data_IF_850773690947
#
_entry.id   IF_850773690947
#
_cell.length_a   1.000
_cell.length_b   1.000
_cell.length_c   1.000
_cell.angle_alpha   90.00
_cell.angle_beta   90.00
_cell.angle_gamma   90.00
#
_symmetry.space_group_name_H-M   'P 1'
#
loop_
_entity.id
_entity.type
_entity.pdbx_description
1 polymer ?
#
# COMPACT_ATOMS: atom_id res chain seq x y z
N UNK A 1 4.46 -5.73 6.48
CA UNK A 1 4.71 -7.10 5.57
C UNK A 1 5.56 -8.45 5.81
N UNK A 2 6.55 -8.10 6.92
CA UNK A 2 6.36 -9.56 7.80
C UNK A 2 5.43 -10.66 7.89
N UNK A 3 4.74 -10.32 8.42
CA UNK A 3 3.14 -11.21 8.89
C UNK A 3 2.48 -11.79 8.07
N UNK A 4 2.41 -11.23 6.64
CA UNK A 4 1.97 -11.73 5.37
C UNK A 4 3.07 -13.26 4.95
N UNK A 5 4.39 -12.51 5.18
CA UNK A 5 5.34 -13.27 4.61
C UNK A 5 5.24 -14.74 5.24
N UNK A 6 5.43 -14.56 6.79
CA UNK A 6 5.27 -15.25 7.65
C UNK A 6 3.81 -16.64 7.67
N UNK A 7 2.98 -16.13 7.49
CA UNK A 7 1.87 -16.59 7.31
C UNK A 7 1.69 -17.54 5.71
N UNK A 8 2.24 -16.88 4.49
CA UNK A 8 2.48 -17.42 3.22
C UNK A 8 3.68 -18.72 3.61
N UNK A 9 4.63 -18.24 4.34
CA UNK A 9 5.35 -19.41 4.19
C UNK A 9 4.67 -20.94 5.21
N UNK A 10 4.33 -20.52 6.14
CA UNK A 10 3.64 -21.32 7.51
C UNK A 10 1.88 -22.37 6.48
N UNK A 11 1.71 -21.61 4.96
CA UNK A 11 0.51 -22.27 3.86
C UNK A 11 1.72 -23.41 3.09
N UNK A 12 3.00 -22.97 3.04
CA UNK A 12 3.62 -24.09 2.11
C UNK A 12 4.28 -23.15 1.25
N UNK A 13 3.85 -21.63 1.08
CA UNK A 13 4.80 -21.29 0.15
C UNK A 13 6.14 -20.48 0.14
N UNK A 14 7.12 -20.53 -0.90
CA UNK A 14 7.82 -19.52 -0.47
C UNK A 14 8.18 -18.56 -1.34
N UNK A 15 8.18 -17.28 -0.33
CA UNK A 15 7.85 -15.84 -0.26
C UNK A 15 8.92 -14.86 -0.13
N UNK A 16 9.49 -14.18 -0.59
CA UNK A 16 10.12 -13.12 -0.50
C UNK A 16 10.03 -11.62 -0.44
N UNK A 17 10.85 -10.86 0.21
CA UNK A 17 10.36 -9.42 0.34
C UNK A 17 11.74 -8.53 -0.40
N UNK A 18 11.10 -7.38 -1.09
CA UNK A 18 12.17 -6.64 -1.88
C UNK A 18 11.45 -5.49 -1.42
N UNK A 19 12.65 -4.73 -0.90
CA UNK A 19 11.97 -3.14 -0.54
C UNK A 19 13.68 -2.32 -0.91
N UNK A 20 13.54 -1.14 -1.15
CA UNK A 20 15.04 -0.11 -0.88
C UNK A 20 14.74 0.00 0.42
N UNK A 21 13.98 -0.12 1.26
CA UNK A 21 14.08 0.63 2.61
C UNK A 21 14.89 -0.74 3.68
N UNK A 22 15.44 -0.75 3.99
CA UNK A 22 15.79 -2.29 5.67
C UNK A 22 16.27 -1.87 6.83
N UNK A 23 15.20 -0.97 7.47
CA UNK A 23 15.61 -0.43 8.71
C UNK A 23 15.89 -0.91 10.18
N UNK A 24 14.98 -2.30 9.65
CA UNK A 24 14.86 -3.46 10.78
C UNK A 24 15.88 -4.84 9.89
N UNK A 25 16.49 -4.58 8.87
CA UNK A 25 17.24 -6.08 8.66
C UNK A 25 16.22 -7.03 8.37
N UNK A 26 14.95 -6.59 7.83
CA UNK A 26 13.69 -7.71 7.59
C UNK A 26 13.43 -7.89 6.26
N UNK A 27 13.86 -6.88 5.44
CA UNK A 27 14.20 -7.11 3.87
C UNK A 27 14.87 -8.09 3.11
N UNK A 28 14.58 -9.10 2.98
CA UNK A 28 15.43 -10.39 1.98
C UNK A 28 16.19 -9.66 0.83
N UNK A 29 15.40 -9.00 -0.31
CA UNK A 29 16.30 -8.54 -0.83
C UNK A 29 16.28 -6.89 -1.03
N UNK A 30 17.34 -6.37 -0.88
CA UNK A 30 17.38 -5.16 -0.69
C UNK A 30 17.70 -4.16 -2.25
N UNK A 31 16.88 -3.42 -2.76
CA UNK A 31 16.62 -3.15 -4.35
C UNK A 31 15.74 -2.23 -4.66
N UNK A 32 16.14 -1.00 -5.28
CA UNK A 32 15.42 0.08 -6.14
C UNK A 32 14.09 -0.84 -6.93
N UNK A 33 13.04 -0.98 -6.58
CA UNK A 33 12.13 -1.65 -7.38
C UNK A 33 11.04 -1.04 -8.17
N UNK A 34 11.78 0.76 -8.17
CA UNK A 34 11.27 1.45 -9.76
C UNK A 34 12.49 1.69 -10.95
N UNK A 35 13.45 1.45 -10.16
CA UNK A 35 14.82 1.02 -11.40
C UNK A 35 14.87 -0.21 -11.99
N UNK A 36 14.18 -1.23 -11.20
CA UNK A 36 13.99 -3.03 -12.03
C UNK A 36 12.81 -2.75 -12.72
N UNK A 37 11.92 -2.29 -12.69
CA UNK A 37 10.52 -1.83 -13.33
C UNK A 37 10.64 -1.19 -14.56
N UNK A 38 11.36 -0.27 -14.61
CA UNK A 38 11.81 0.83 -15.88
C UNK A 38 12.87 -0.36 -16.89
N UNK A 39 13.97 -1.08 -16.08
CA UNK A 39 14.78 -2.12 -16.58
C UNK A 39 14.07 -2.86 -17.50
N UNK A 40 12.93 -3.60 -16.63
CA UNK A 40 12.12 -4.79 -17.07
C UNK A 40 10.93 -4.16 -18.23
N UNK A 41 10.35 -2.76 -18.56
CA UNK A 41 9.37 -2.31 -19.47
C UNK A 41 10.28 -2.33 -20.66
N UNK A 42 11.75 -1.63 -20.43
CA UNK A 42 12.41 -1.66 -21.52
C UNK A 42 13.36 -2.60 -22.26
N UNK A 43 12.80 -4.22 -21.30
CA UNK A 43 13.48 -5.24 -22.31
C UNK A 43 14.83 -5.15 -21.88
N UNK A 44 15.43 -4.65 -20.81
CA UNK A 44 17.26 -4.78 -20.26
C UNK A 44 16.98 -5.89 -18.90
N UNK A 45 17.90 -6.38 -18.72
CA UNK A 45 17.77 -7.48 -17.62
C UNK A 45 17.98 -6.51 -16.74
N UNK A 46 17.08 -7.65 -15.62
CA UNK A 46 16.17 -7.32 -14.46
C UNK A 46 15.94 -8.24 -13.48
N UNK A 47 15.50 -7.81 -12.67
CA UNK A 47 14.63 -8.94 -11.61
C UNK A 47 13.85 -9.73 -11.88
N UNK A 48 12.96 -9.71 -12.84
CA UNK A 48 11.45 -9.49 -13.74
C UNK A 48 12.01 -10.97 -14.42
N UNK A 49 13.70 -11.10 -14.79
CA UNK A 49 13.72 -12.02 -15.85
C UNK A 49 13.80 -13.39 -14.94
N UNK A 50 13.63 -13.56 -13.72
CA UNK A 50 14.18 -14.67 -12.99
C UNK A 50 12.47 -15.24 -12.27
N UNK A 51 11.56 -14.34 -12.75
CA UNK A 51 9.93 -14.62 -12.08
C UNK A 51 9.54 -14.93 -13.29
N UNK A 52 8.31 -15.66 -13.14
CA UNK A 52 7.26 -16.90 -14.03
C UNK A 52 6.01 -16.48 -13.96
N UNK A 53 5.51 -17.04 -14.87
CA UNK A 53 4.11 -17.21 -15.08
C UNK A 53 3.62 -18.32 -13.31
N UNK A 54 4.24 -18.72 -12.67
CA UNK A 54 4.21 -19.25 -11.92
C UNK A 54 4.19 -19.21 -10.55
N UNK A 55 4.72 -17.68 -10.07
CA UNK A 55 5.07 -16.80 -9.25
C UNK A 55 3.64 -15.56 -9.22
N UNK A 56 3.55 -15.33 -8.19
CA UNK A 56 2.75 -13.84 -8.10
C UNK A 56 3.01 -13.27 -6.80
N UNK A 57 3.24 -11.70 -7.97
CA UNK A 57 3.54 -10.47 -7.36
C UNK A 57 2.43 -9.96 -6.15
N UNK A 58 3.18 -10.00 -5.26
CA UNK A 58 1.94 -9.22 -3.86
C UNK A 58 2.40 -7.57 -4.21
N UNK A 59 1.73 -6.69 -4.92
CA UNK A 59 2.19 -5.13 -4.79
C UNK A 59 1.92 -4.16 -3.98
N UNK A 60 2.26 -3.95 -3.00
CA UNK A 60 1.87 -3.05 -2.01
C UNK A 60 2.09 -1.37 -2.25
N UNK A 61 1.89 -1.17 -3.38
CA UNK A 61 2.59 0.04 -4.02
C UNK A 61 2.23 1.44 -2.73
N UNK A 62 3.36 2.49 -3.26
CA UNK A 62 2.90 3.99 -2.34
C UNK A 62 1.71 3.97 -3.11
N UNK A 63 0.91 4.53 -1.57
CA UNK A 63 -0.56 5.47 -2.51
C UNK A 63 -0.39 6.85 -2.32
N UNK A 64 0.59 7.10 -1.20
CA UNK A 64 0.63 8.47 -0.85
C UNK A 64 0.18 10.00 -1.89
N UNK A 65 0.59 9.70 -3.25
CA UNK A 65 0.09 10.87 -4.36
C UNK A 65 -1.47 10.36 -4.90
N UNK A 66 -1.33 9.20 -4.37
CA UNK A 66 -3.02 8.68 -5.13
C UNK A 66 -4.07 8.82 -4.08
N UNK A 67 -4.10 8.95 -2.60
CA UNK A 67 -5.15 9.15 -1.79
C UNK A 67 -5.74 10.74 -2.03
N UNK A 68 -6.92 10.32 -1.63
CA UNK A 68 -7.58 11.70 -1.52
C UNK A 68 -7.07 12.74 -0.68
N UNK A 69 -6.45 12.89 0.87
CA UNK A 69 -5.72 13.76 1.29
C UNK A 69 -5.02 14.54 0.72
N UNK A 70 -4.20 13.88 -0.07
CA UNK A 70 -2.94 14.81 -0.88
C UNK A 70 -3.98 15.73 -2.04
N UNK A 71 -5.30 16.02 -2.32
CA UNK A 71 -6.13 17.47 -2.55
C UNK A 71 -5.45 18.42 -1.89
N UNK A 72 -5.54 18.25 -0.75
CA UNK A 72 -5.20 19.69 0.00
C UNK A 72 -4.07 19.99 -0.05
N UNK A 73 -3.15 19.41 -0.35
CA UNK A 73 -1.63 19.84 -0.83
C UNK A 73 -1.44 20.43 -2.08
N UNK A 74 -2.54 19.40 -3.38
CA UNK A 74 -2.36 20.18 -4.42
C UNK A 74 -2.83 21.53 -4.87
N UNK A 75 -3.81 21.52 -3.47
CA UNK A 75 -4.84 22.80 -3.95
C UNK A 75 -4.22 23.68 -2.68
N UNK A 76 -3.10 23.89 -1.95
CA UNK A 76 -2.12 24.52 -1.52
C UNK A 76 -2.93 24.86 -0.11
N UNK A 77 -4.20 24.37 0.31
CA UNK A 77 -5.45 24.37 1.18
C UNK A 77 -4.93 23.87 2.63
N UNK A 78 -3.71 22.98 2.77
CA UNK A 78 -3.62 22.15 3.77
C UNK A 78 -2.92 23.36 4.89
N UNK A 79 -3.13 22.72 5.88
CA UNK A 79 -2.42 24.17 7.72
C UNK A 79 -1.14 24.06 7.73
N UNK A 80 -0.18 23.04 6.91
CA UNK A 80 1.13 23.13 6.80
C UNK A 80 1.92 24.35 5.74
N UNK A 81 0.91 24.90 4.90
CA UNK A 81 0.88 25.13 3.64
C UNK A 81 0.52 26.75 3.77
N UNK A 82 -0.41 26.96 4.96
CA UNK A 82 -0.87 28.03 5.24
C UNK A 82 -0.26 29.28 5.20
N UNK A 83 0.96 28.76 5.97
CA UNK A 83 2.33 30.34 6.01
C UNK A 83 2.93 30.77 4.58
N UNK A 84 2.76 29.43 3.69
CA UNK A 84 3.40 30.05 2.64
C UNK A 84 3.31 31.29 1.16
N UNK A 85 4.25 31.22 0.66
CA UNK A 85 3.95 32.39 -0.36
C UNK A 85 3.25 31.52 -1.77
N UNK A 86 2.63 32.38 -2.12
CA UNK A 86 2.40 31.70 -3.56
C UNK A 86 2.95 30.90 -4.86
N UNK A 87 4.62 31.46 -4.43
CA UNK A 87 5.78 31.24 -5.11
C UNK A 87 5.95 29.49 -4.84
N UNK A 88 6.04 29.71 -3.70
CA UNK A 88 6.60 28.32 -2.79
C UNK A 88 5.35 27.39 -3.01
N UNK A 89 3.77 27.52 -2.78
CA UNK A 89 2.94 26.66 -3.02
C UNK A 89 2.82 26.37 -4.28
N UNK A 90 3.20 27.33 -5.24
CA UNK A 90 3.32 26.54 -6.68
C UNK A 90 4.45 25.52 -7.16
N UNK A 91 5.48 26.11 -6.79
CA UNK A 91 6.85 25.30 -6.75
C UNK A 91 6.50 23.93 -5.91
N UNK A 92 6.32 23.44 -4.85
CA UNK A 92 5.72 22.62 -4.28
C UNK A 92 4.50 21.40 -4.95
N UNK A 93 3.85 22.30 -5.74
CA UNK A 93 2.63 21.88 -6.55
C UNK A 93 3.08 21.12 -7.74
N UNK A 94 4.31 21.57 -8.33
CA UNK A 94 4.84 20.84 -9.32
C UNK A 94 5.46 19.94 -8.93
N UNK A 95 6.27 20.02 -7.92
CA UNK A 95 6.76 18.29 -7.12
C UNK A 95 5.87 17.54 -7.16
N UNK A 96 4.60 17.20 -6.38
CA UNK A 96 4.11 16.62 -6.24
C UNK A 96 2.93 16.25 -7.64
N UNK A 97 3.28 16.94 -8.15
CA UNK A 97 2.88 16.53 -9.93
C UNK A 97 3.98 15.51 -10.80
N UNK A 98 5.41 16.35 -10.26
CA UNK A 98 6.33 15.26 -11.26
C UNK A 98 6.26 13.78 -10.14
N UNK A 99 6.10 14.10 -8.97
CA UNK A 99 6.12 12.43 -7.75
C UNK A 99 4.75 11.85 -8.35
N UNK A 100 3.45 12.45 -8.52
CA UNK A 100 2.06 11.39 -8.88
C UNK A 100 2.56 11.03 -10.06
N UNK A 101 3.20 11.64 -11.32
CA UNK A 101 3.21 11.09 -12.42
C UNK A 101 4.63 10.08 -12.39
N UNK A 102 5.14 10.05 -11.41
CA UNK A 102 6.33 9.31 -11.79
C UNK A 102 5.78 7.81 -10.88
N UNK A 103 5.26 8.09 -9.70
CA UNK A 103 4.15 6.79 -9.33
C UNK A 103 3.06 6.23 -10.20
N UNK A 104 2.38 7.17 -11.04
CA UNK A 104 1.63 6.49 -12.13
C UNK A 104 2.03 5.58 -13.16
N UNK A 105 3.45 6.62 -13.48
CA UNK A 105 4.16 5.28 -14.77
C UNK A 105 4.57 4.43 -14.28
N UNK A 106 5.12 4.50 -12.76
CA UNK A 106 5.97 2.82 -12.55
C UNK A 106 4.94 1.84 -12.48
N UNK A 107 3.40 2.21 -11.75
CA UNK A 107 2.93 1.07 -11.49
C UNK A 107 2.08 0.73 -13.17
N UNK A 108 1.95 1.44 -13.78
CA UNK A 108 1.44 1.11 -15.13
C UNK A 108 2.36 0.35 -16.04
N UNK A 109 3.59 0.42 -15.70
CA UNK A 109 4.81 -0.40 -16.41
C UNK A 109 4.87 -1.55 -16.09
N UNK A 110 4.48 -1.77 -14.42
CA UNK A 110 4.92 -3.03 -13.83
C UNK A 110 3.94 -3.57 -14.18
N UNK A 111 2.67 -3.28 -14.40
CA UNK A 111 1.35 -3.83 -15.15
C UNK A 111 1.60 -4.45 -16.20
N UNK A 112 2.79 -3.68 -17.14
CA UNK A 112 2.55 -3.99 -18.71
C UNK A 112 3.65 -4.95 -18.58
N UNK A 113 4.13 -4.83 -17.44
CA UNK A 113 5.51 -6.14 -17.53
C UNK A 113 5.07 -7.28 -17.14
N UNK A 114 4.19 -7.36 -16.12
CA UNK A 114 3.46 -8.30 -15.53
C UNK A 114 2.30 -9.09 -16.87
N UNK A 115 1.74 -8.64 -17.70
CA UNK A 115 1.01 -8.81 -18.77
C UNK A 115 1.63 -9.56 -19.42
N UNK A 116 3.01 -9.00 -19.95
CA UNK A 116 4.12 -9.20 -21.23
C UNK A 116 4.68 -10.73 -20.96
N UNK A 117 4.70 -10.53 -19.35
CA UNK A 117 5.72 -12.33 -18.91
C UNK A 117 4.73 -12.94 -17.84
N UNK A 118 3.27 -12.48 -18.90
CA UNK A 118 2.03 -13.39 -17.80
C UNK A 118 2.15 -13.96 -16.13
N UNK A 119 3.01 -12.98 -15.68
CA UNK A 119 3.12 -13.17 -14.21
C UNK A 119 1.44 -12.49 -13.32
N UNK A 120 1.02 -13.48 -12.63
CA UNK A 120 -0.18 -13.12 -11.62
C UNK A 120 0.40 -11.77 -11.02
N UNK A 121 -0.37 -10.85 -11.06
CA UNK A 121 0.05 -9.20 -10.19
C UNK A 121 -1.17 -8.97 -9.53
N UNK A 122 -1.15 -8.93 -8.01
CA UNK A 122 -1.80 -8.49 -6.85
C UNK A 122 -1.38 -6.83 -6.53
N UNK A 123 -2.20 -5.49 -6.45
CA UNK A 123 -1.70 -4.82 -6.05
C UNK A 123 -2.74 -3.80 -5.63
N UNK A 124 -2.34 -4.14 -3.96
CA UNK A 124 -3.07 -3.31 -3.13
C UNK A 124 -2.87 -1.87 -2.66
N UNK A 125 -4.21 -1.34 -2.46
CA UNK A 125 -3.87 0.35 -2.26
C UNK A 125 -4.94 0.81 -1.53
N UNK A 126 -5.48 1.82 -0.08
CA UNK A 126 -6.42 1.92 0.31
C UNK A 126 -7.36 2.55 -0.81
N UNK A 127 -8.83 2.12 -0.20
CA UNK A 127 -9.79 2.61 -0.55
C UNK A 127 -10.17 4.13 -0.62
N UNK A 128 -10.70 4.50 -1.69
CA UNK A 128 -11.81 6.03 -1.79
C UNK A 128 -12.13 6.16 -2.73
N UNK A 129 -13.18 6.48 -3.09
CA UNK A 129 -13.79 7.08 -4.13
C UNK A 129 -13.27 8.38 -5.05
N UNK A 130 -12.41 8.88 -4.54
CA UNK A 130 -11.77 9.93 -4.89
C UNK A 130 -10.00 9.53 -5.19
N UNK A 131 -9.88 8.15 -5.40
CA UNK A 131 -8.89 8.03 -5.52
C UNK A 131 -8.46 8.15 -6.61
N UNK A 132 -7.33 8.81 -7.05
CA UNK A 132 -6.26 9.02 -8.60
C UNK A 132 -6.76 7.77 -9.27
N UNK A 133 -6.18 6.42 -9.12
CA UNK A 133 -6.57 5.28 -9.93
C UNK A 133 -7.69 4.90 -10.21
N UNK A 134 -8.51 4.79 -9.59
CA UNK A 134 -10.15 4.79 -8.88
C UNK A 134 -10.64 5.28 -10.39
N UNK A 135 -10.42 6.86 -10.51
CA UNK A 135 -10.63 7.31 -11.55
C UNK A 135 -10.21 7.89 -12.94
N UNK A 136 -8.80 7.13 -13.28
CA UNK A 136 -8.04 7.56 -14.35
C UNK A 136 -7.13 6.52 -14.72
N UNK A 137 -7.31 5.19 -13.82
CA UNK A 137 -6.37 4.33 -14.65
C UNK A 137 -7.38 3.80 -15.51
N UNK A 138 -6.43 2.83 -16.46
CA UNK A 138 -7.48 1.93 -17.60
C UNK A 138 -7.95 0.59 -16.67
N UNK A 139 -7.43 0.21 -15.93
CA UNK A 139 -7.53 -0.83 -15.38
C UNK A 139 -8.43 -0.80 -14.06
N UNK A 140 -9.88 -1.13 -13.84
CA UNK A 140 -10.27 -1.11 -13.00
C UNK A 140 -10.37 -2.06 -11.58
N UNK A 141 -10.06 -1.72 -9.84
CA UNK A 141 -9.91 -2.36 -8.98
C UNK A 141 -11.24 -3.88 -8.64
N UNK A 142 -11.05 -5.22 -9.04
CA UNK A 142 -11.89 -5.83 -8.89
C UNK A 142 -12.47 -6.11 -7.63
N UNK A 143 -11.89 -5.75 -6.43
CA UNK A 143 -11.80 -6.20 -5.08
C UNK A 143 -12.06 -4.83 -4.02
N UNK A 144 -12.85 -4.46 -3.51
CA UNK A 144 -12.91 -3.35 -2.92
C UNK A 144 -13.53 -4.11 -1.17
N UNK A 145 -12.57 -3.99 -0.71
CA UNK A 145 -12.74 -4.02 1.35
C UNK A 145 -12.96 -2.82 2.40
N UNK A 146 -14.04 -2.72 2.38
CA UNK A 146 -14.52 -1.46 2.80
C UNK A 146 -14.27 -2.09 4.37
N UNK A 147 -14.30 -2.65 4.88
CA UNK A 147 -14.12 -2.86 6.22
C UNK A 147 -13.17 -4.39 6.66
N UNK A 148 -11.91 -4.29 6.53
CA UNK A 148 -11.10 -5.19 6.55
C UNK A 148 -11.07 -5.97 8.01
N UNK A 149 -12.07 -4.84 9.01
CA UNK A 149 -12.30 -6.07 10.43
C UNK A 149 -13.39 -7.36 10.06
N UNK A 150 -13.27 -7.46 9.43
CA UNK A 150 -14.75 -8.61 8.99
C UNK A 150 -13.36 -9.76 8.59
N UNK A 151 -12.24 -9.27 7.93
CA UNK A 151 -11.21 -10.70 7.71
C UNK A 151 -10.42 -10.85 8.71
N UNK A 152 -10.81 -10.11 9.86
CA UNK A 152 -9.39 -10.66 10.69
C UNK A 152 -8.47 -9.31 11.34
N UNK A 153 -8.59 -8.43 10.43
CA UNK A 153 -7.69 -7.36 10.93
C UNK A 153 -8.48 -6.31 11.96
N UNK A 154 -7.17 -5.99 12.75
CA UNK A 154 -7.53 -5.03 13.52
C UNK A 154 -8.31 -3.64 13.31
N UNK A 155 -8.28 -3.22 12.16
CA UNK A 155 -8.13 -2.04 11.73
C UNK A 155 -9.54 -1.53 10.71
N UNK A 156 -10.26 -1.05 10.51
CA UNK A 156 -11.23 -0.61 9.40
C UNK A 156 -10.66 0.15 8.41
N UNK A 157 -9.67 -0.41 7.87
CA UNK A 157 -8.92 0.33 6.55
C UNK A 157 -9.37 -0.09 5.13
N UNK A 158 -10.17 0.76 4.79
CA UNK A 158 -10.81 0.60 3.45
C UNK A 158 -9.90 0.04 2.49
N UNK A 159 -9.64 -1.08 1.40
CA UNK A 159 -8.53 -1.31 0.99
C UNK A 159 -9.40 -2.22 -0.75
N UNK A 160 -8.30 -1.59 -1.50
CA UNK A 160 -8.79 -1.98 -2.96
C UNK A 160 -7.83 -2.60 -3.68
N UNK A 161 -8.04 -3.79 -4.56
CA UNK A 161 -6.97 -4.63 -5.04
C UNK A 161 -7.51 -4.62 -6.66
N UNK A 162 -6.29 -4.59 -7.02
CA UNK A 162 -6.35 -5.26 -8.75
C UNK A 162 -5.53 -6.09 -8.80
N UNK A 163 -6.06 -7.39 -10.17
CA UNK A 163 -5.53 -8.74 -9.97
C UNK A 163 -5.42 -8.31 -11.86
N UNK A 164 -3.94 -8.68 -11.96
CA UNK A 164 -3.75 -8.81 -13.51
C UNK A 164 -3.03 -10.06 -13.80
N UNK A 165 -3.68 -10.92 -14.71
CA UNK A 165 -3.20 -12.04 -15.21
C UNK A 165 -3.31 -13.20 -13.95
N UNK A 166 -4.32 -12.87 -13.36
CA UNK A 166 -5.22 -13.71 -12.10
C UNK A 166 -7.05 -12.74 -11.92
N UNK A 167 -7.22 -14.26 -11.24
CA UNK A 167 -8.94 -13.59 -10.87
C UNK A 167 -8.80 -14.03 -9.38
N UNK A 168 -9.52 -12.82 -7.94
CA UNK A 168 -9.76 -13.47 -7.02
C UNK A 168 -10.82 -14.60 -6.79
N UNK A 169 -10.14 -15.22 -5.40
CA UNK A 169 -11.14 -16.72 -5.13
C UNK A 169 -11.95 -15.99 -4.06
N UNK A 170 -12.95 -15.76 -4.08
CA UNK A 170 -13.57 -15.12 -2.68
C UNK A 170 -14.45 -16.73 -1.62
N UNK A 171 -13.48 -17.41 -1.42
CA UNK A 171 -13.80 -18.73 -0.87
C UNK A 171 -13.54 -18.84 0.93
N UNK A 172 -12.69 -17.36 1.23
CA UNK A 172 -13.30 -17.57 2.65
C UNK A 172 -13.26 -15.77 2.72
N UNK A 173 -14.29 -16.10 4.30
CA UNK A 173 -15.15 -15.08 5.01
C UNK A 173 -15.08 -15.38 6.43
N UNK A 174 -13.65 -14.54 7.07
CA UNK A 174 -13.63 -14.75 8.71
C UNK A 174 -14.53 -13.79 9.27
N UNK A 175 -15.24 -14.61 10.45
CA UNK A 175 -15.83 -13.36 11.26
C UNK A 175 -14.81 -12.94 11.84
N UNK A 176 -15.92 -11.74 11.55
CA UNK A 176 -14.87 -10.42 12.59
C UNK A 176 -14.78 -10.81 14.02
N UNK A 177 -12.89 -10.38 14.44
CA UNK A 177 -12.94 -10.27 15.81
C UNK A 177 -13.46 -9.50 16.26
N UNK A 178 -14.81 -10.00 17.18
CA UNK A 178 -15.38 -9.26 18.24
C UNK A 178 -14.20 -7.82 19.40
N UNK A 179 -14.08 -7.66 18.70
CA UNK A 179 -13.66 -6.28 19.74
C UNK A 179 -14.05 -5.88 20.22
N UNK A 180 -15.24 -5.31 21.38
CA UNK A 180 -15.96 -5.03 22.19
C UNK A 180 -15.62 -3.51 22.24
N UNK A 181 -14.41 -3.14 21.54
CA UNK A 181 -14.60 -1.63 21.25
C UNK A 181 -13.63 -1.63 19.93
N UNK A 182 -14.78 -1.35 18.61
CA UNK A 182 -13.63 -0.64 17.69
C UNK A 182 -13.27 0.31 17.66
N UNK A 183 -12.29 0.42 17.88
CA UNK A 183 -11.52 2.31 17.82
C UNK A 183 -11.15 2.20 16.49
N UNK A 184 -12.02 3.55 16.04
CA UNK A 184 -11.61 4.16 14.63
C UNK A 184 -10.28 4.40 14.98
N UNK A 185 -9.44 3.99 14.85
CA UNK A 185 -8.11 4.61 14.78
C UNK A 185 -7.75 5.72 13.16
N UNK A 186 -8.51 5.83 13.10
CA UNK A 186 -8.59 6.97 11.94
C UNK A 186 -9.60 8.48 12.25
N UNK A 187 -8.83 9.31 11.38
CA UNK A 187 -10.16 10.88 11.41
C UNK A 187 -10.10 11.00 12.87
N UNK A 188 -9.37 11.99 13.65
CA UNK A 188 -9.27 13.31 14.54
C UNK A 188 -10.71 13.76 14.27
N UNK A 189 -11.97 13.83 14.87
CA UNK A 189 -12.83 14.66 14.34
C UNK A 189 -12.19 15.80 14.83
N UNK A 190 -11.92 16.64 14.17
CA UNK A 190 -11.17 18.34 14.47
C UNK A 190 -11.70 19.15 15.13
N UNK A 191 -13.14 18.67 16.00
CA UNK A 191 -14.08 19.20 17.12
C UNK A 191 -13.27 18.50 18.52
N UNK A 192 -12.78 17.29 18.24
CA UNK A 192 -12.72 17.22 19.62
C UNK A 192 -11.28 17.22 20.21
N UNK A 193 -11.18 18.21 21.05
CA UNK A 193 -9.57 18.82 22.17
C UNK A 193 -8.80 17.85 22.49
N UNK A 194 -9.17 16.52 22.27
CA UNK A 194 -8.24 15.47 22.74
C UNK A 194 -7.38 15.12 21.19
N UNK A 195 -5.87 15.69 21.41
CA UNK A 195 -5.20 15.14 20.93
C UNK A 195 -4.89 13.29 20.96
N UNK A 196 -5.43 12.81 20.17
CA UNK A 196 -4.89 11.29 19.90
C UNK A 196 -3.78 11.04 19.69
N UNK A 197 -2.94 10.66 20.31
CA UNK A 197 -1.33 10.75 19.70
C UNK A 197 -1.35 9.18 19.33
N UNK A 198 -1.25 9.42 17.75
CA UNK A 198 -1.24 7.89 17.04
C UNK A 198 0.00 7.15 17.13
N UNK A 199 0.68 8.17 17.22
CA UNK A 199 2.39 7.15 17.56
C UNK A 199 2.23 6.53 19.05
N UNK A 200 1.47 6.57 20.21
CA UNK A 200 1.29 5.77 21.14
C UNK A 200 0.36 4.88 21.27
N UNK A 201 -0.29 5.28 20.72
CA UNK A 201 -1.24 3.97 20.36
C UNK A 201 -0.37 3.02 19.54
N UNK A 202 0.00 2.94 18.22
CA UNK A 202 0.93 2.41 17.80
C UNK A 202 2.24 1.42 18.26
N UNK A 203 2.49 2.44 19.50
CA UNK A 203 3.58 1.65 20.09
C UNK A 203 2.84 1.16 21.30
N UNK A 204 1.82 1.07 21.87
CA UNK A 204 1.56 0.05 22.82
C UNK A 204 0.77 -0.75 21.91
N UNK A 205 0.28 -1.07 20.43
CA UNK A 205 -0.35 -2.33 19.88
C UNK A 205 1.15 -2.70 19.61
N UNK A 206 1.96 -2.56 19.11
CA UNK A 206 3.74 -3.45 18.82
C UNK A 206 3.75 -3.88 20.38
N UNK A 207 4.20 -3.04 21.19
CA UNK A 207 4.37 -3.90 23.02
C UNK A 207 3.39 -4.89 22.90
N UNK A 208 2.06 -4.77 23.02
CA UNK A 208 1.03 -5.64 23.10
C UNK A 208 1.11 -7.04 22.09
N UNK A 209 1.41 -7.09 20.71
CA UNK A 209 2.31 -8.06 19.99
C UNK A 209 3.72 -8.51 20.69
N UNK A 210 4.61 -8.37 20.59
CA UNK A 210 5.85 -8.77 21.53
C UNK A 210 5.64 -9.31 23.12
N UNK A 211 4.73 -8.56 23.57
CA UNK A 211 4.66 -9.42 25.19
C UNK A 211 4.09 -10.62 25.04
N UNK A 212 3.28 -10.94 23.91
CA UNK A 212 2.62 -12.80 24.25
C UNK A 212 3.33 -13.91 23.30
N UNK A 213 4.29 -13.23 22.71
CA UNK A 213 5.49 -14.22 22.10
C UNK A 213 6.63 -14.74 23.11
N UNK A 214 6.43 -13.78 24.02
CA UNK A 214 7.84 -14.43 25.15
C UNK A 214 7.62 -15.25 26.55
N UNK A 215 6.88 -16.33 26.24
CA UNK A 215 7.18 -17.55 27.37
C UNK A 215 6.31 -18.79 26.92
N UNK A 216 7.91 -19.62 26.56
CA UNK A 216 8.02 -20.89 26.51
C UNK A 216 8.99 -21.56 26.51
#
# INVERSE_FOLDING_TARGET
VEHLKMNLKSFGYEAFDYDIQNEFNETDIVIDLFKEIEKAYDKQKSIFDNITEKDTILAFFPCVRFENQIELHFRGTCNSLKKWSDEQKLEYDLKLHRELDLMYETITKLAIVCIRKKIPLIIENPYSTTHYLVKYWAIPSKIVDKDRTLRGDYFKKPTQYWFINCEPKYNMIFESYSWNKKKNIGHTNPRSKKKFNSTRIRKQIHKGIYTRGGKR
#
